data_IF_381497732932
#
_entry.id   IF_381497732932
#
_cell.length_a   1.000
_cell.length_b   1.000
_cell.length_c   1.000
_cell.angle_alpha   90.00
_cell.angle_beta   90.00
_cell.angle_gamma   90.00
#
_symmetry.space_group_name_H-M   'P 1'
#
loop_
_entity.id
_entity.type
_entity.pdbx_description
1 polymer ?
#
# COMPACT_ATOMS: atom_id res chain seq x y z
N UNK A 1 -8.03 -0.78 33.59
CA UNK A 1 -7.64 -0.72 31.74
C UNK A 1 -9.03 -1.61 31.49
N UNK A 2 -9.52 -2.40 31.29
CA UNK A 2 -10.47 -2.64 30.59
C UNK A 2 -12.11 -2.46 31.72
N UNK A 3 -11.73 -2.66 32.62
CA UNK A 3 -12.84 -1.94 33.69
C UNK A 3 -13.27 -0.14 33.46
N UNK A 4 -12.02 0.59 32.91
CA UNK A 4 -12.22 2.22 32.77
C UNK A 4 -12.57 2.32 31.34
N UNK A 5 -12.71 1.18 30.38
CA UNK A 5 -13.43 1.91 29.04
C UNK A 5 -15.18 2.03 29.19
N UNK A 6 -15.86 2.63 30.75
CA UNK A 6 -17.61 2.94 30.57
C UNK A 6 -17.74 1.74 30.24
N UNK A 7 -19.15 2.06 29.42
CA UNK A 7 -20.26 0.53 28.85
C UNK A 7 -19.36 0.78 27.41
N UNK A 8 -19.46 -0.79 27.32
CA UNK A 8 -18.78 -1.46 26.24
C UNK A 8 -19.68 -1.03 24.77
N UNK A 9 -20.63 -0.84 24.79
CA UNK A 9 -21.47 -0.72 23.71
C UNK A 9 -21.36 0.87 23.22
N UNK A 10 -20.98 1.87 24.19
CA UNK A 10 -20.38 3.05 23.69
C UNK A 10 -19.05 2.97 22.96
N UNK A 11 -18.39 2.23 23.67
CA UNK A 11 -17.04 2.03 23.60
C UNK A 11 -17.07 1.27 22.12
N UNK A 12 -17.56 0.18 21.85
CA UNK A 12 -17.48 -0.31 20.12
C UNK A 12 -18.61 0.57 19.39
N UNK A 13 -19.61 1.51 19.55
CA UNK A 13 -19.81 2.37 18.81
C UNK A 13 -19.06 3.30 18.84
N UNK A 14 -17.99 3.86 19.32
CA UNK A 14 -16.97 4.84 18.78
C UNK A 14 -16.12 4.59 17.68
N UNK A 15 -16.11 3.06 17.44
CA UNK A 15 -15.07 2.12 16.85
C UNK A 15 -15.16 2.93 15.39
N UNK A 16 -14.28 3.16 14.57
CA UNK A 16 -14.17 3.67 12.87
C UNK A 16 -15.04 2.35 12.41
N UNK A 17 -15.74 2.66 11.78
CA UNK A 17 -16.32 1.57 10.62
C UNK A 17 -15.68 0.98 9.71
N UNK A 18 -14.69 1.87 8.96
CA UNK A 18 -14.06 1.87 7.91
C UNK A 18 -12.28 2.65 7.98
N UNK A 19 -11.38 2.22 7.38
CA UNK A 19 -10.09 2.68 7.50
C UNK A 19 -9.82 3.08 6.01
N UNK A 20 -9.13 4.56 6.46
CA UNK A 20 -8.04 4.78 5.09
C UNK A 20 -6.82 4.21 4.83
N UNK A 21 -6.35 3.48 3.83
CA UNK A 21 -4.76 3.27 3.66
C UNK A 21 -4.55 4.41 2.26
N UNK A 22 -3.18 4.05 2.16
CA UNK A 22 -2.17 4.80 1.30
C UNK A 22 -1.10 4.15 1.39
N UNK A 23 -0.14 4.19 0.06
CA UNK A 23 0.96 3.73 -0.24
C UNK A 23 1.36 4.78 -1.56
N UNK A 24 3.00 4.95 -1.67
CA UNK A 24 3.36 5.67 -2.56
C UNK A 24 4.36 5.34 -2.80
N UNK A 25 4.86 5.17 -3.75
CA UNK A 25 6.01 4.61 -4.51
C UNK A 25 7.06 5.57 -4.35
N UNK A 26 8.11 5.55 -3.88
CA UNK A 26 9.22 6.83 -3.84
C UNK A 26 10.05 6.67 -5.00
N UNK A 27 10.43 5.78 -5.01
CA UNK A 27 11.77 5.95 -6.22
C UNK A 27 12.02 4.00 -6.30
N UNK A 28 12.29 3.76 -7.47
CA UNK A 28 13.05 2.11 -7.63
C UNK A 28 13.55 1.47 -6.45
N UNK A 29 13.12 0.43 -6.17
CA UNK A 29 13.85 -0.07 -5.01
C UNK A 29 14.07 -1.23 -6.04
N UNK A 30 15.29 -1.65 -6.16
CA UNK A 30 15.63 -3.16 -7.32
C UNK A 30 16.60 -3.59 -5.93
N UNK A 31 15.93 -4.83 -5.53
CA UNK A 31 17.16 -5.54 -4.94
C UNK A 31 17.66 -6.71 -6.19
N UNK A 32 19.46 -7.55 -5.87
CA UNK A 32 19.52 -7.79 -6.59
C UNK A 32 20.72 -9.39 -5.52
N UNK A 33 20.57 -10.00 -5.94
CA UNK A 33 21.08 -11.04 -5.62
C UNK A 33 22.83 -11.12 -5.60
N UNK A 34 23.93 -11.97 -5.09
CA UNK A 34 25.37 -11.84 -5.65
C UNK A 34 25.05 -13.33 -6.19
N UNK A 35 25.91 -13.39 -7.55
CA UNK A 35 26.94 -12.19 -8.35
C UNK A 35 26.88 -11.14 -9.07
N UNK A 36 25.89 -10.91 -9.42
CA UNK A 36 25.15 -9.76 -10.01
C UNK A 36 26.16 -8.08 -9.86
N UNK A 37 26.95 -8.45 -8.57
CA UNK A 37 27.43 -7.07 -8.35
C UNK A 37 28.49 -6.79 -7.80
N UNK A 38 29.52 -8.17 -8.29
CA UNK A 38 30.98 -7.75 -7.67
C UNK A 38 31.67 -7.04 -8.12
N UNK A 39 30.78 -6.11 -8.75
CA UNK A 39 31.98 -4.66 -9.50
C UNK A 39 31.04 -3.21 -8.64
N UNK A 40 30.51 -3.20 -8.40
CA UNK A 40 29.71 -1.96 -8.06
C UNK A 40 30.15 -1.37 -6.63
N UNK A 41 31.24 -0.57 -6.59
CA UNK A 41 31.86 0.25 -5.12
C UNK A 41 30.79 0.58 -4.87
N UNK A 42 29.16 0.51 -4.85
CA UNK A 42 28.19 1.40 -4.00
C UNK A 42 27.06 0.14 -3.73
N UNK A 43 27.33 -0.41 -3.80
CA UNK A 43 27.02 -1.77 -2.32
C UNK A 43 27.04 -1.85 -1.39
N UNK A 44 26.91 -0.61 -0.20
CA UNK A 44 26.82 -1.08 1.55
C UNK A 44 25.34 -2.26 1.35
N UNK A 45 25.85 -3.45 1.76
CA UNK A 45 25.36 -4.46 2.81
C UNK A 45 24.17 -3.59 3.52
N UNK A 46 23.00 -3.97 3.60
CA UNK A 46 21.89 -3.70 4.85
C UNK A 46 22.61 -3.58 6.28
N UNK A 47 22.26 -3.50 7.29
CA UNK A 47 22.87 -3.70 8.80
C UNK A 47 21.81 -3.49 9.66
N UNK A 48 20.72 -4.13 9.67
CA UNK A 48 19.79 -4.62 10.31
C UNK A 48 20.35 -4.95 12.08
N UNK A 49 19.82 -4.31 12.74
CA UNK A 49 19.03 -3.10 13.24
C UNK A 49 19.74 -2.03 13.51
N UNK A 50 21.08 -1.87 12.89
CA UNK A 50 21.48 -0.33 12.77
C UNK A 50 21.50 0.39 11.31
N UNK A 51 20.93 -0.09 10.56
CA UNK A 51 20.46 0.24 9.31
C UNK A 51 19.63 -0.71 8.19
N UNK A 52 18.96 -0.16 7.69
CA UNK A 52 18.03 -0.69 6.73
C UNK A 52 17.59 -2.10 7.17
N UNK A 53 16.29 -2.09 7.84
CA UNK A 53 15.10 -3.32 8.19
C UNK A 53 15.12 -4.45 7.07
N UNK A 54 15.59 -3.55 5.50
CA UNK A 54 14.96 -4.56 4.21
C UNK A 54 15.43 -6.18 4.44
N UNK A 55 16.37 -6.62 5.85
CA UNK A 55 16.97 -8.20 5.95
C UNK A 55 17.07 -8.33 7.61
N UNK A 56 16.23 -7.86 8.21
CA UNK A 56 15.74 -8.43 9.58
C UNK A 56 15.38 -9.86 9.58
N UNK A 57 15.07 -10.68 8.87
CA UNK A 57 14.96 -11.75 8.88
C UNK A 57 16.30 -12.90 8.60
N UNK A 58 17.29 -12.11 7.39
CA UNK A 58 18.22 -13.18 7.17
C UNK A 58 19.49 -13.18 8.68
N UNK A 59 19.85 -14.38 8.60
CA UNK A 59 20.63 -14.98 9.86
C UNK A 59 22.06 -14.63 9.48
N UNK A 60 22.95 -13.89 8.36
CA UNK A 60 23.82 -13.25 8.06
C UNK A 60 23.20 -11.70 6.97
N UNK A 61 23.67 -11.03 7.73
CA UNK A 61 23.13 -9.18 7.38
C UNK A 61 23.89 -9.08 6.35
N UNK A 62 24.90 -9.73 6.30
CA UNK A 62 26.02 -9.40 5.05
C UNK A 62 25.64 -9.63 4.10
N UNK A 63 24.62 -10.59 3.82
CA UNK A 63 23.80 -11.40 2.47
C UNK A 63 22.85 -10.30 1.84
N UNK A 64 22.44 -9.17 2.71
CA UNK A 64 21.70 -8.07 2.37
C UNK A 64 21.79 -7.64 0.79
N UNK A 65 20.42 -7.98 0.48
CA UNK A 65 20.15 -7.07 -1.19
C UNK A 65 20.41 -5.91 -1.70
N UNK A 66 21.66 -5.34 -2.75
CA UNK A 66 21.91 -4.54 -2.38
C UNK A 66 20.65 -3.20 -3.27
N UNK A 67 20.98 -2.10 -3.25
CA UNK A 67 19.74 -0.99 -3.98
C UNK A 67 20.34 -1.10 -4.77
N UNK A 68 19.94 -0.78 -6.06
CA UNK A 68 19.86 -0.87 -7.37
C UNK A 68 19.22 0.67 -7.75
N UNK A 69 19.91 1.29 -8.38
CA UNK A 69 19.49 3.25 -8.73
C UNK A 69 18.83 3.14 -10.05
N UNK A 70 18.41 2.26 -10.49
CA UNK A 70 18.11 2.17 -12.64
C UNK A 70 17.11 0.89 -12.34
N UNK A 71 16.10 1.16 -13.07
CA UNK A 71 15.45 -0.31 -13.18
C UNK A 71 16.63 -1.21 -13.73
N UNK A 72 16.64 -2.71 -13.69
CA UNK A 72 17.60 -3.43 -14.28
C UNK A 72 17.31 -3.54 -15.88
N UNK A 73 18.60 -3.59 -16.21
CA UNK A 73 19.00 -3.89 -17.30
C UNK A 73 18.55 -5.66 -17.40
N UNK A 74 17.58 -5.91 -18.12
CA UNK A 74 17.13 -7.30 -17.95
C UNK A 74 18.58 -8.37 -17.63
N UNK A 75 18.49 -8.79 -16.17
CA UNK A 75 19.23 -9.11 -15.38
C UNK A 75 18.14 -10.15 -14.13
N UNK A 76 18.27 -11.48 -14.86
CA UNK A 76 17.34 -12.21 -13.77
C UNK A 76 18.35 -12.95 -11.92
N UNK A 77 19.51 -12.04 -12.21
CA UNK A 77 19.27 -11.83 -10.89
C UNK A 77 18.94 -10.67 -9.81
N UNK A 78 18.57 -9.44 -10.69
CA UNK A 78 17.72 -8.72 -9.62
C UNK A 78 16.16 -8.80 -10.34
N UNK A 79 15.44 -7.94 -9.30
CA UNK A 79 14.17 -7.59 -9.28
C UNK A 79 13.64 -6.65 -9.04
N UNK A 80 12.61 -5.58 -9.47
CA UNK A 80 11.93 -4.05 -9.06
C UNK A 80 11.12 -4.91 -7.71
N UNK A 81 10.90 -4.37 -6.64
CA UNK A 81 10.09 -4.92 -5.42
C UNK A 81 8.98 -3.86 -5.61
N UNK A 82 9.02 -2.81 -6.35
CA UNK A 82 8.22 -1.79 -6.59
C UNK A 82 8.48 -1.13 -8.10
N UNK A 83 7.36 -0.37 -8.50
CA UNK A 83 7.44 0.55 -9.88
C UNK A 83 6.31 1.76 -9.75
N UNK A 84 6.38 2.41 -10.30
CA UNK A 84 5.54 3.60 -10.22
C UNK A 84 4.15 3.76 -10.83
N UNK A 85 3.78 2.13 -10.92
CA UNK A 85 2.13 2.29 -10.94
C UNK A 85 1.57 1.61 -9.53
N UNK A 86 2.81 1.41 -8.86
CA UNK A 86 2.36 0.82 -7.49
C UNK A 86 1.67 1.79 -6.29
N UNK A 87 1.65 3.50 -6.62
CA UNK A 87 0.57 4.19 -6.21
C UNK A 87 -0.48 3.84 -6.08
N UNK A 88 -0.98 3.93 -4.41
CA UNK A 88 -2.62 3.29 -3.88
C UNK A 88 -3.31 4.27 -3.77
N UNK A 89 -4.58 4.82 -2.99
CA UNK A 89 -5.19 4.61 -1.63
C UNK A 89 -6.57 4.00 -1.95
N UNK A 90 -6.85 3.55 -1.05
CA UNK A 90 -7.78 2.68 -0.48
C UNK A 90 -8.62 2.89 0.44
N UNK A 91 -10.48 2.56 0.59
CA UNK A 91 -11.19 2.67 1.62
C UNK A 91 -11.43 0.88 1.89
N UNK A 92 -11.07 0.99 3.62
CA UNK A 92 -11.29 -0.68 3.85
C UNK A 92 -12.94 -0.76 5.30
N UNK A 93 -14.09 -1.31 4.41
CA UNK A 93 -15.44 -1.17 5.06
C UNK A 93 -15.31 -2.40 5.82
N UNK A 94 -15.62 -2.18 7.39
CA UNK A 94 -15.57 -3.63 8.23
C UNK A 94 -17.08 -3.38 8.76
N UNK A 95 -17.62 -1.91 8.86
CA UNK A 95 -18.62 -1.67 9.84
C UNK A 95 -20.21 -2.11 8.90
N UNK A 96 -21.20 -1.94 9.99
CA UNK A 96 -22.35 -1.83 9.16
C UNK A 96 -22.93 -3.43 8.65
N UNK A 97 -22.37 -4.50 8.50
CA UNK A 97 -22.58 -5.97 7.18
C UNK A 97 -21.54 -5.58 6.43
N UNK A 98 -20.40 -4.88 6.05
CA UNK A 98 -19.91 -4.39 5.00
C UNK A 98 -17.85 -5.07 5.61
N UNK A 99 -17.71 -5.76 4.27
CA UNK A 99 -16.51 -6.53 4.40
C UNK A 99 -15.87 -6.09 2.75
N UNK A 100 -15.09 -4.81 2.74
CA UNK A 100 -14.88 -4.43 1.65
C UNK A 100 -13.87 -3.74 1.46
N UNK A 101 -13.06 -3.76 0.37
CA UNK A 101 -11.84 -2.97 0.15
C UNK A 101 -12.09 -2.59 -1.63
N UNK A 102 -11.62 -0.96 -1.21
CA UNK A 102 -11.84 -0.34 -2.56
C UNK A 102 -10.84 0.77 -2.68
N UNK A 103 -10.29 0.17 -3.74
CA UNK A 103 -8.53 1.23 -4.40
C UNK A 103 -8.47 1.65 -5.23
N UNK A 104 -8.04 3.09 -5.86
CA UNK A 104 -7.69 3.91 -6.87
C UNK A 104 -6.11 4.05 -7.00
N UNK A 105 -5.51 3.94 -8.20
CA UNK A 105 -4.37 3.40 -8.21
C UNK A 105 -3.79 4.42 -9.19
N UNK A 106 -2.80 5.54 -9.08
CA UNK A 106 -2.14 6.47 -10.34
C UNK A 106 -0.59 6.03 -10.51
N UNK A 107 -0.39 6.47 -11.58
CA UNK A 107 0.81 6.11 -12.05
C UNK A 107 1.90 7.37 -11.87
N UNK A 108 2.74 7.29 -11.05
CA UNK A 108 3.81 8.01 -10.46
C UNK A 108 4.84 8.19 -9.82
N UNK A 109 5.67 9.11 -9.39
CA UNK A 109 7.23 8.89 -8.93
C UNK A 109 7.49 9.82 -8.10
N UNK A 110 7.36 9.98 -6.73
CA UNK A 110 6.99 11.00 -5.67
C UNK A 110 8.28 11.99 -5.58
N UNK A 111 9.51 11.05 -6.24
CA UNK A 111 11.23 11.91 -6.33
C UNK A 111 11.04 13.07 -7.30
N UNK A 112 9.88 12.56 -8.46
CA UNK A 112 9.68 13.60 -9.52
C UNK A 112 9.15 14.72 -9.56
N UNK A 113 7.54 14.15 -9.31
CA UNK A 113 6.25 14.69 -8.76
C UNK A 113 5.40 13.98 -7.84
N UNK A 114 4.41 14.87 -6.87
CA UNK A 114 3.48 14.60 -6.07
C UNK A 114 2.70 13.91 -7.03
N UNK A 115 2.49 12.67 -6.24
CA UNK A 115 1.43 11.69 -6.54
C UNK A 115 -0.35 12.03 -5.70
N UNK A 116 -1.12 13.10 -6.52
CA UNK A 116 -2.03 13.38 -6.07
C UNK A 116 -3.51 12.24 -6.28
N UNK A 117 -3.35 11.66 -7.04
CA UNK A 117 -4.71 10.77 -7.06
C UNK A 117 -5.40 11.60 -7.63
N UNK A 118 -5.54 12.57 -8.61
CA UNK A 118 -5.77 13.50 -9.42
C UNK A 118 -6.35 12.84 -11.28
N UNK A 119 -5.38 12.06 -11.06
CA UNK A 119 -5.67 11.02 -12.87
C UNK A 119 -5.37 9.60 -12.39
N UNK A 120 -6.45 8.93 -12.15
CA UNK A 120 -6.61 7.71 -11.81
C UNK A 120 -6.59 6.79 -13.17
N UNK A 121 -5.96 5.59 -12.77
CA UNK A 121 -5.18 4.98 -14.13
C UNK A 121 -6.37 3.30 -13.65
N UNK A 122 -6.45 2.81 -12.89
CA UNK A 122 -6.77 1.78 -12.49
C UNK A 122 -7.66 1.68 -10.63
N UNK A 123 -8.58 0.76 -11.16
CA UNK A 123 -9.79 0.61 -9.47
C UNK A 123 -9.71 -0.69 -9.21
N UNK A 124 -9.66 -1.31 -7.89
CA UNK A 124 -9.87 -2.45 -7.44
C UNK A 124 -11.41 -2.12 -6.44
N UNK A 125 -12.33 -3.04 -6.22
CA UNK A 125 -13.04 -3.48 -5.64
C UNK A 125 -13.78 -4.78 -5.30
N UNK A 126 -12.80 -5.41 -4.32
CA UNK A 126 -13.24 -6.24 -3.62
C UNK A 126 -14.39 -6.52 -1.94
N UNK A 127 -15.47 -7.61 -2.27
CA UNK A 127 -16.36 -7.81 -1.24
C UNK A 127 -15.18 -9.31 -0.67
N UNK A 128 -14.63 -8.75 0.49
CA UNK A 128 -13.62 -9.71 1.07
C UNK A 128 -14.39 -11.12 2.20
N UNK A 129 -15.81 -10.55 2.19
CA UNK A 129 -16.89 -12.08 2.37
C UNK A 129 -17.11 -12.74 1.75
N UNK A 130 -16.91 -12.42 0.30
CA UNK A 130 -16.79 -13.46 -0.68
C UNK A 130 -15.61 -14.16 -1.40
N UNK A 131 -14.55 -13.49 -1.05
CA UNK A 131 -13.46 -13.27 -2.18
C UNK A 131 -12.35 -12.53 -1.26
N UNK A 132 -12.16 -13.74 -0.37
CA UNK A 132 -10.93 -12.89 0.88
C UNK A 132 -9.24 -13.41 0.22
N UNK A 133 -9.36 -13.59 -1.10
CA UNK A 133 -8.00 -13.78 -1.93
C UNK A 133 -8.04 -12.37 -3.10
N UNK A 134 -8.94 -11.36 -2.88
CA UNK A 134 -9.28 -10.83 -3.91
C UNK A 134 -8.49 -11.03 -5.33
N UNK A 135 -9.20 -11.87 -6.00
CA UNK A 135 -9.62 -12.37 -6.95
C UNK A 135 -10.30 -12.26 -8.27
N UNK A 136 -11.41 -11.40 -7.44
CA UNK A 136 -12.47 -11.11 -8.43
C UNK A 136 -12.86 -9.54 -8.68
N UNK A 137 -11.83 -8.78 -9.17
CA UNK A 137 -12.50 -7.54 -9.13
C UNK A 137 -13.59 -6.99 -9.37
N UNK A 138 -14.27 -6.56 -8.94
CA UNK A 138 -16.02 -5.91 -9.19
C UNK A 138 -15.73 -4.71 -9.75
N UNK A 139 -14.66 -3.45 -9.56
CA UNK A 139 -14.94 -2.18 -10.16
C UNK A 139 -15.36 -2.13 -11.67
N UNK A 140 -14.95 -3.56 -12.36
CA UNK A 140 -16.12 -3.86 -13.89
C UNK A 140 -17.25 -4.19 -13.49
N UNK A 141 -17.86 -3.75 -12.57
CA UNK A 141 -19.28 -4.12 -12.77
C UNK A 141 -20.40 -3.18 -13.13
N UNK A 142 -21.00 -2.69 -13.68
CA UNK A 142 -21.90 -1.92 -13.97
C UNK A 142 -22.82 -1.88 -13.18
N UNK A 143 -22.94 -2.71 -12.46
CA UNK A 143 -24.51 -3.18 -11.72
C UNK A 143 -24.59 -2.25 -10.15
N UNK A 144 -22.95 -2.10 -10.13
CA UNK A 144 -22.40 -2.01 -8.73
C UNK A 144 -21.66 0.21 -9.19
N UNK A 145 -21.85 0.30 -9.85
CA UNK A 145 -22.03 2.26 -10.69
C UNK A 145 -21.92 3.36 -9.36
N UNK A 146 -23.50 2.80 -8.96
CA UNK A 146 -23.69 4.07 -7.46
C UNK A 146 -22.55 3.81 -6.13
N UNK A 147 -22.97 2.34 -6.15
CA UNK A 147 -22.03 1.64 -5.00
C UNK A 147 -20.28 2.53 -5.11
N UNK A 148 -19.88 2.12 -6.01
CA UNK A 148 -18.65 2.78 -6.64
C UNK A 148 -18.37 3.94 -6.75
N UNK A 149 -19.16 5.14 -7.30
CA UNK A 149 -19.98 6.80 -7.03
C UNK A 149 -19.57 7.13 -5.65
N UNK A 150 -20.27 6.08 -4.87
CA UNK A 150 -19.98 6.80 -3.10
C UNK A 150 -18.67 6.46 -2.72
N UNK A 151 -18.09 5.42 -3.07
CA UNK A 151 -16.71 4.56 -2.53
C UNK A 151 -15.89 5.56 -3.02
N UNK A 152 -15.90 6.30 -3.90
CA UNK A 152 -14.93 7.25 -4.47
C UNK A 152 -15.09 8.10 -3.78
N UNK A 153 -16.43 8.86 -3.87
CA UNK A 153 -16.62 10.48 -2.56
C UNK A 153 -16.04 9.75 -1.50
N UNK A 154 -16.62 9.15 -0.48
CA UNK A 154 -15.76 8.90 0.98
C UNK A 154 -14.32 8.47 0.92
N UNK A 155 -13.66 7.68 -0.21
CA UNK A 155 -12.39 7.74 0.10
C UNK A 155 -11.96 8.98 -0.36
N UNK A 156 -12.40 10.11 -1.56
CA UNK A 156 -11.66 11.07 -1.91
C UNK A 156 -12.12 12.06 -0.53
N UNK A 157 -13.00 11.72 0.00
CA UNK A 157 -13.26 13.02 1.76
C UNK A 157 -12.48 12.50 2.80
N UNK A 158 -11.99 11.00 2.67
CA UNK A 158 -10.60 10.33 3.88
C UNK A 158 -9.18 10.91 2.87
N UNK A 159 -9.12 11.18 1.67
CA UNK A 159 -7.78 11.72 1.62
C UNK A 159 -7.58 13.39 1.72
N UNK A 160 -8.78 13.99 1.80
CA UNK A 160 -8.28 15.25 1.91
C UNK A 160 -8.41 15.88 3.62
N UNK A 161 -8.67 14.68 4.41
CA UNK A 161 -9.17 15.61 5.96
C UNK A 161 -7.74 15.03 6.28
N UNK A 162 -7.81 16.17 7.41
CA UNK A 162 -6.84 16.26 7.94
C UNK A 162 -7.07 16.26 10.26
N UNK A 163 -6.52 15.51 10.68
CA UNK A 163 -6.49 15.39 12.61
C UNK A 163 -7.96 15.14 12.66
N UNK A 164 -8.75 15.80 13.84
CA UNK A 164 -10.31 15.98 14.03
C UNK A 164 -11.42 15.56 12.84
N UNK A 165 -10.93 16.27 11.80
CA UNK A 165 -11.48 16.60 10.37
C UNK A 165 -12.34 15.15 9.59
N UNK A 166 -11.20 14.28 10.12
CA UNK A 166 -11.61 12.66 9.21
C UNK A 166 -12.64 12.24 9.72
N UNK A 167 -13.56 10.90 9.09
CA UNK A 167 -14.06 10.47 8.89
C UNK A 167 -14.76 9.64 10.36
#
# INVERSE_FOLDING_TARGET
HLSELGGLDAYTASWRREVFIEYYFNDYNVKCTAPAKASSADCEAGDYPNKDSNCADLANNADCWCKGATPPPDDPTCYTTEDSSNNFIALRRFGEGRNDLYAEFQTGRQTIAPVEFDRIDFVEHFDLDQDPWEMRNLAQDASLAAEHADLHRRLRKWLRCAGSSCP
#
